data_IF_101957657157
#
_entry.id   IF_101957657157
#
_cell.length_a   1.000
_cell.length_b   1.000
_cell.length_c   1.000
_cell.angle_alpha   90.00
_cell.angle_beta   90.00
_cell.angle_gamma   90.00
#
_symmetry.space_group_name_H-M   'P 1'
#
loop_
_entity.id
_entity.type
_entity.pdbx_description
1 polymer ?
#
# COMPACT_ATOMS: atom_id res chain seq x y z
N UNK A 1 -56.62 -21.92 18.12
CA UNK A 1 -56.55 -20.34 17.78
C UNK A 1 -56.01 -19.88 18.09
N UNK A 2 -54.64 -20.23 18.64
CA UNK A 2 -53.63 -19.50 19.37
C UNK A 2 -52.46 -20.15 19.00
N UNK A 3 -52.34 -20.69 17.51
CA UNK A 3 -50.90 -21.05 16.70
C UNK A 3 -50.68 -20.17 15.92
N UNK A 4 -50.98 -18.85 15.28
CA UNK A 4 -50.74 -18.16 14.30
C UNK A 4 -49.95 -17.06 14.42
N UNK A 5 -50.09 -16.44 15.88
CA UNK A 5 -48.90 -15.11 16.56
C UNK A 5 -47.50 -15.52 16.57
N UNK A 6 -46.87 -16.51 16.48
CA UNK A 6 -45.63 -16.86 16.79
C UNK A 6 -44.77 -17.08 15.90
N UNK A 7 -44.87 -16.78 14.68
CA UNK A 7 -43.89 -17.44 13.59
C UNK A 7 -43.48 -15.50 12.85
N UNK A 8 -44.47 -14.59 13.60
CA UNK A 8 -43.79 -13.28 12.46
C UNK A 8 -42.98 -11.95 13.39
N UNK A 9 -42.03 -13.20 14.29
CA UNK A 9 -41.40 -12.19 14.93
C UNK A 9 -39.86 -12.82 15.12
N UNK A 10 -39.69 -13.22 13.63
CA UNK A 10 -38.11 -13.94 13.40
C UNK A 10 -37.45 -13.53 12.39
N UNK A 11 -38.12 -12.84 11.34
CA UNK A 11 -37.59 -12.37 10.07
C UNK A 11 -37.55 -11.00 9.71
N UNK A 12 -37.28 -10.42 10.65
CA UNK A 12 -37.21 -8.62 10.63
C UNK A 12 -35.55 -8.69 11.30
N UNK A 13 -34.66 -9.62 11.39
CA UNK A 13 -33.57 -9.67 12.31
C UNK A 13 -32.47 -10.21 11.05
N UNK A 14 -32.35 -10.14 10.23
CA UNK A 14 -31.41 -10.57 9.34
C UNK A 14 -30.81 -10.56 7.82
N UNK A 15 -31.55 -8.80 7.84
CA UNK A 15 -30.99 -7.66 6.98
C UNK A 15 -29.91 -6.84 6.73
N UNK A 16 -29.22 -6.40 7.90
CA UNK A 16 -28.24 -5.49 8.22
C UNK A 16 -26.57 -5.89 8.65
N UNK A 17 -26.27 -7.57 8.36
CA UNK A 17 -25.03 -7.56 8.64
C UNK A 17 -24.03 -8.07 7.50
N UNK A 18 -24.25 -7.28 6.29
CA UNK A 18 -23.49 -7.06 5.34
C UNK A 18 -22.50 -6.05 4.88
N UNK A 19 -22.41 -4.77 5.96
CA UNK A 19 -21.64 -3.75 5.59
C UNK A 19 -20.01 -3.96 6.78
N UNK A 20 -19.26 -5.05 6.71
CA UNK A 20 -18.18 -5.21 7.85
C UNK A 20 -17.36 -4.41 6.49
N UNK A 21 -17.13 -3.38 6.76
CA UNK A 21 -16.15 -2.71 6.01
C UNK A 21 -14.40 -3.66 5.79
N UNK A 22 -14.68 -4.03 4.52
CA UNK A 22 -13.15 -4.88 3.86
C UNK A 22 -12.14 -3.78 4.64
N UNK A 23 -11.66 -4.41 5.75
CA UNK A 23 -9.97 -3.49 5.92
C UNK A 23 -8.99 -4.07 4.50
N UNK A 24 -8.74 -2.61 3.94
CA UNK A 24 -7.71 -2.95 3.05
C UNK A 24 -6.61 -2.57 3.88
N UNK A 25 -5.50 -3.33 3.44
CA UNK A 25 -4.02 -3.37 3.97
C UNK A 25 -3.70 -1.74 3.54
N UNK A 26 -2.97 -1.20 3.70
CA UNK A 26 -2.37 0.14 3.13
C UNK A 26 -1.71 -0.07 2.43
N UNK A 27 -1.84 0.51 1.33
CA UNK A 27 -1.28 0.05 -0.24
C UNK A 27 -0.75 1.49 -0.76
N UNK A 28 -0.41 1.31 -1.84
CA UNK A 28 0.29 2.41 -2.62
C UNK A 28 -1.00 2.75 -3.77
N UNK A 29 -2.04 1.64 -4.19
CA UNK A 29 -3.16 1.50 -5.29
C UNK A 29 -3.65 2.64 -4.89
N UNK A 30 -3.62 3.56 -6.07
CA UNK A 30 -4.05 4.83 -6.05
C UNK A 30 -3.48 5.92 -5.29
N UNK A 31 -2.54 6.15 -4.80
CA UNK A 31 -1.57 6.83 -4.40
C UNK A 31 -1.16 7.53 -5.63
N UNK A 32 -1.05 9.06 -5.25
CA UNK A 32 -0.41 9.77 -6.28
C UNK A 32 1.25 9.94 -5.96
N UNK A 33 2.53 9.57 -6.55
CA UNK A 33 3.78 9.31 -6.39
C UNK A 33 4.29 10.14 -7.73
N UNK A 34 5.28 11.04 -7.11
CA UNK A 34 5.99 11.87 -8.15
C UNK A 34 7.40 11.30 -8.12
N UNK A 35 8.52 10.83 -9.00
CA UNK A 35 9.41 10.13 -10.12
C UNK A 35 10.69 11.21 -10.03
N UNK A 36 11.21 11.41 -9.25
CA UNK A 36 12.56 12.43 -10.20
C UNK A 36 13.86 11.84 -10.12
N UNK A 37 14.70 11.72 -11.10
CA UNK A 37 16.22 11.57 -11.16
C UNK A 37 17.50 12.39 -10.34
N UNK A 38 18.08 11.85 -9.86
CA UNK A 38 19.22 12.71 -9.62
C UNK A 38 20.44 11.87 -10.10
N UNK A 39 21.18 13.04 -10.42
CA UNK A 39 22.78 12.07 -10.75
C UNK A 39 23.73 13.53 -10.85
N UNK A 40 25.09 13.75 -10.41
CA UNK A 40 25.41 12.70 -9.36
C UNK A 40 25.83 12.80 -8.24
N UNK A 41 24.68 13.44 -7.81
CA UNK A 41 24.35 13.58 -6.00
C UNK A 41 22.54 13.65 -6.10
N UNK A 42 22.13 14.22 -5.08
CA UNK A 42 21.15 13.90 -4.73
C UNK A 42 20.25 15.59 -4.64
N UNK A 43 21.01 16.14 -4.94
CA UNK A 43 20.82 18.27 -5.00
C UNK A 43 20.88 18.41 -6.99
N UNK A 44 21.14 17.46 -7.63
CA UNK A 44 21.15 17.84 -9.01
C UNK A 44 20.08 17.64 -9.44
N UNK A 45 18.88 17.51 -9.60
CA UNK A 45 17.92 17.04 -10.71
C UNK A 45 18.49 16.75 -11.80
N UNK A 46 18.63 15.36 -12.46
CA UNK A 46 19.18 15.43 -14.41
C UNK A 46 18.08 15.40 -14.87
N UNK A 47 16.73 14.78 -14.26
CA UNK A 47 15.31 15.29 -14.97
C UNK A 47 13.97 15.15 -13.98
N UNK A 48 13.12 15.03 -14.28
CA UNK A 48 12.02 14.79 -13.75
C UNK A 48 10.25 14.01 -14.84
N UNK A 49 10.35 13.33 -13.71
CA UNK A 49 8.98 11.98 -14.62
C UNK A 49 7.83 12.82 -14.64
N UNK A 50 7.70 13.59 -13.36
CA UNK A 50 6.61 13.71 -12.86
C UNK A 50 5.55 13.26 -11.84
N UNK A 51 4.49 13.42 -12.27
CA UNK A 51 3.40 12.90 -11.21
C UNK A 51 2.27 12.29 -11.84
N UNK A 52 2.07 10.91 -11.26
CA UNK A 52 1.66 9.69 -11.83
C UNK A 52 0.55 9.15 -10.44
N UNK A 53 -0.89 8.62 -10.72
CA UNK A 53 -1.71 7.35 -9.56
C UNK A 53 -0.97 6.30 -10.18
N UNK A 54 -0.82 5.79 -9.00
CA UNK A 54 -0.74 4.39 -9.04
C UNK A 54 -2.14 3.44 -9.19
N UNK A 55 -1.59 2.67 -10.04
CA UNK A 55 -2.71 1.52 -10.59
C UNK A 55 -2.22 0.73 -11.03
N UNK A 56 -3.25 0.11 -12.61
CA UNK A 56 -2.90 -1.14 -13.13
C UNK A 56 -1.92 -0.83 -14.25
N UNK A 57 -0.28 -1.11 -13.64
CA UNK A 57 0.73 -1.56 -15.29
C UNK A 57 1.41 -0.57 -14.35
N UNK A 58 2.83 -0.25 -15.72
CA UNK A 58 3.92 0.65 -14.98
C UNK A 58 3.92 2.10 -15.26
N UNK A 59 3.51 2.63 -14.30
CA UNK A 59 3.14 4.17 -14.21
C UNK A 59 4.42 4.65 -15.01
N UNK A 60 5.87 4.34 -15.13
CA UNK A 60 6.97 4.82 -15.48
C UNK A 60 7.63 3.93 -16.90
N UNK A 61 7.00 3.67 -17.75
CA UNK A 61 7.35 2.82 -18.93
C UNK A 61 8.77 3.30 -19.35
N UNK A 62 8.75 4.52 -19.95
CA UNK A 62 10.26 4.60 -19.98
C UNK A 62 10.00 6.32 -19.30
N UNK A 63 11.29 6.84 -18.16
CA UNK A 63 11.45 7.94 -17.24
C UNK A 63 11.42 9.20 -18.59
N UNK A 64 11.64 10.30 -17.69
CA UNK A 64 11.75 11.24 -18.51
C UNK A 64 12.91 11.51 -20.04
N UNK A 65 12.78 12.03 -20.90
CA UNK A 65 13.82 12.27 -22.05
C UNK A 65 15.08 12.03 -22.02
N UNK A 66 15.37 10.59 -22.07
CA UNK A 66 16.97 10.52 -21.59
C UNK A 66 17.07 9.19 -20.40
N UNK A 67 16.20 8.64 -20.06
CA UNK A 67 16.16 7.44 -20.10
C UNK A 67 15.39 6.18 -20.59
N UNK A 68 15.56 6.78 -21.85
CA UNK A 68 15.75 4.79 -22.68
C UNK A 68 17.00 4.71 -21.88
N UNK A 69 17.05 3.58 -21.23
CA UNK A 69 15.91 2.35 -20.84
C UNK A 69 15.83 1.51 -19.18
N UNK A 70 14.99 2.52 -18.74
CA UNK A 70 14.64 2.93 -17.23
C UNK A 70 12.78 2.66 -17.30
N UNK A 71 12.84 1.75 -16.57
CA UNK A 71 11.36 1.45 -15.93
C UNK A 71 10.89 1.72 -14.80
N UNK A 72 9.58 1.89 -14.37
CA UNK A 72 9.59 2.16 -12.58
C UNK A 72 8.37 1.98 -13.11
N UNK A 73 8.00 0.68 -12.19
CA UNK A 73 6.49 -0.10 -11.73
C UNK A 73 6.01 0.27 -10.63
N UNK A 74 4.95 0.79 -9.78
CA UNK A 74 5.04 0.90 -8.49
C UNK A 74 3.65 0.26 -8.81
N UNK A 75 3.30 -0.91 -7.49
CA UNK A 75 2.40 -1.55 -7.34
C UNK A 75 1.79 -1.81 -5.57
N UNK A 76 0.65 -2.03 -4.73
CA UNK A 76 0.81 -2.67 -3.85
C UNK A 76 1.26 -1.96 -3.05
N UNK A 77 2.71 -2.97 -2.58
CA UNK A 77 3.47 -2.86 -1.33
C UNK A 77 4.70 -3.05 -2.09
N UNK A 78 4.86 -2.39 -3.56
CA UNK A 78 6.28 -3.07 -4.07
C UNK A 78 6.09 -1.75 -5.09
N UNK A 79 8.10 -1.51 -5.31
CA UNK A 79 8.67 -0.76 -6.40
C UNK A 79 9.36 -1.74 -7.26
N UNK A 80 8.96 -1.73 -8.29
CA UNK A 80 10.07 -2.53 -9.23
C UNK A 80 10.88 -1.44 -10.41
N UNK A 81 12.17 -1.79 -10.42
CA UNK A 81 12.70 -0.70 -11.41
C UNK A 81 13.59 -1.81 -12.28
N UNK A 82 13.02 -1.49 -13.43
CA UNK A 82 13.99 -2.07 -14.74
C UNK A 82 14.84 -1.29 -15.43
N UNK A 83 16.31 -1.23 -15.53
CA UNK A 83 17.33 -0.79 -16.58
C UNK A 83 17.98 -2.14 -17.47
N UNK A 84 17.87 -1.56 -18.73
CA UNK A 84 18.18 -2.49 -19.81
C UNK A 84 19.43 -2.22 -20.64
N UNK A 85 19.99 -0.68 -19.85
CA UNK A 85 21.48 -0.60 -20.82
C UNK A 85 21.94 -1.23 -20.06
N UNK A 86 23.10 -1.83 -21.03
CA UNK A 86 24.30 -2.72 -20.71
C UNK A 86 25.29 -2.04 -20.08
N UNK A 87 25.38 -0.58 -20.21
CA UNK A 87 26.03 0.65 -19.85
C UNK A 87 26.42 0.81 -18.35
N UNK A 88 25.14 0.22 -17.75
CA UNK A 88 24.43 0.02 -16.38
C UNK A 88 24.83 1.74 -15.99
N UNK A 89 24.86 1.84 -14.55
CA UNK A 89 24.54 3.01 -13.72
C UNK A 89 25.93 3.75 -13.49
N UNK A 90 26.55 5.06 -13.97
CA UNK A 90 27.76 5.54 -14.07
C UNK A 90 27.76 6.10 -12.76
N UNK A 91 29.21 5.61 -12.27
CA UNK A 91 29.60 6.33 -11.18
C UNK A 91 29.41 7.59 -10.78
N UNK A 92 29.22 7.96 -8.98
CA UNK A 92 28.65 8.76 -8.40
C UNK A 92 28.42 8.76 -6.92
N UNK A 93 28.15 9.90 -6.26
CA UNK A 93 27.50 9.99 -5.08
C UNK A 93 26.23 9.71 -4.98
N UNK A 94 25.65 9.99 -6.25
CA UNK A 94 23.78 9.04 -6.00
C UNK A 94 23.60 9.55 -7.26
N UNK A 95 22.93 7.90 -8.26
CA UNK A 95 22.73 7.70 -9.48
C UNK A 95 21.36 7.11 -9.43
N UNK A 96 20.26 7.76 -9.26
CA UNK A 96 19.18 7.19 -9.15
C UNK A 96 18.10 7.62 -9.01
N UNK A 97 17.16 7.53 -7.83
CA UNK A 97 15.40 8.24 -7.83
C UNK A 97 14.89 8.49 -6.50
N UNK A 98 14.39 9.53 -6.64
CA UNK A 98 13.41 10.05 -5.62
C UNK A 98 12.55 9.72 -6.20
N UNK A 99 11.36 8.93 -5.43
CA UNK A 99 10.03 8.97 -5.66
C UNK A 99 9.41 9.63 -4.34
N UNK A 100 8.36 10.62 -4.44
CA UNK A 100 7.75 11.52 -3.74
C UNK A 100 6.62 11.12 -3.51
N UNK A 101 5.84 10.52 -2.59
CA UNK A 101 4.76 10.13 -1.89
C UNK A 101 4.04 11.94 -1.79
N UNK A 102 3.00 11.98 -2.84
CA UNK A 102 1.75 13.06 -3.13
C UNK A 102 1.07 12.64 -2.15
N UNK A 103 0.23 11.97 -1.91
CA UNK A 103 -0.84 11.02 -1.66
C UNK A 103 -0.42 10.35 -1.40
N UNK A 104 -1.99 9.28 -0.39
CA UNK A 104 -1.32 7.73 0.44
C UNK A 104 -1.37 7.46 1.91
N UNK A 105 -0.67 6.40 2.23
CA UNK A 105 -0.29 6.12 3.37
C UNK A 105 1.40 5.96 3.63
N UNK A 106 1.57 6.71 5.02
CA UNK A 106 2.73 6.71 5.54
C UNK A 106 3.61 5.54 5.36
N UNK A 107 4.98 6.08 4.69
CA UNK A 107 5.99 4.76 4.70
C UNK A 107 6.39 4.21 6.06
N UNK A 108 6.13 3.24 6.17
CA UNK A 108 7.10 2.97 7.75
C UNK A 108 8.34 1.67 7.23
N UNK A 109 8.70 1.25 6.21
CA UNK A 109 9.60 0.21 5.76
C UNK A 109 9.76 0.43 4.45
N UNK A 110 11.16 0.06 3.99
CA UNK A 110 11.58 0.42 2.28
C UNK A 110 12.72 -1.19 2.76
N UNK A 111 12.58 -1.80 2.04
CA UNK A 111 13.64 -3.08 1.95
C UNK A 111 13.91 -3.49 0.35
N UNK A 112 14.91 -3.64 0.24
CA UNK A 112 15.44 -4.48 -1.08
C UNK A 112 15.37 -5.68 -1.13
N UNK A 113 14.32 -6.43 -2.11
CA UNK A 113 14.28 -7.55 -2.12
C UNK A 113 15.41 -8.28 -3.28
N UNK A 114 16.91 -9.04 -2.59
CA UNK A 114 17.55 -9.71 -3.28
C UNK A 114 17.84 -10.84 -3.99
N UNK A 115 16.52 -11.23 -4.08
CA UNK A 115 15.84 -12.76 -3.99
C UNK A 115 15.04 -12.61 -5.52
N UNK A 116 14.23 -11.56 -5.59
CA UNK A 116 13.03 -11.37 -6.58
C UNK A 116 14.12 -9.97 -7.27
N UNK A 117 15.55 -9.58 -7.56
CA UNK A 117 16.23 -8.91 -8.27
C UNK A 117 17.34 -9.24 -8.85
N UNK A 118 17.68 -8.76 -10.01
CA UNK A 118 19.10 -9.16 -10.41
C UNK A 118 19.79 -8.01 -10.97
N UNK A 119 19.47 -6.97 -10.55
CA UNK A 119 20.09 -5.16 -10.60
C UNK A 119 20.32 -4.94 -8.77
N UNK A 120 22.07 -4.73 -8.52
CA UNK A 120 21.54 -4.57 -7.09
C UNK A 120 21.44 -3.33 -7.08
N UNK A 121 21.62 -2.81 -5.86
CA UNK A 121 21.54 -1.58 -5.62
C UNK A 121 22.54 -1.13 -4.22
N UNK A 122 23.22 0.27 -4.52
CA UNK A 122 23.97 0.56 -3.72
C UNK A 122 23.69 1.03 -2.55
N UNK A 123 22.81 2.04 -2.40
CA UNK A 123 21.66 1.83 -1.44
C UNK A 123 20.38 2.37 -1.50
N UNK A 124 19.18 2.69 -0.21
CA UNK A 124 17.81 3.18 -0.32
C UNK A 124 17.94 3.15 0.94
N UNK A 125 16.86 4.40 0.71
CA UNK A 125 16.37 4.80 2.14
C UNK A 125 14.97 5.74 2.15
N UNK A 126 14.28 5.78 3.19
CA UNK A 126 13.00 6.18 3.21
C UNK A 126 12.66 7.09 4.39
N UNK A 127 11.79 8.53 4.11
CA UNK A 127 11.27 8.89 5.13
C UNK A 127 9.71 8.47 5.26
N UNK A 128 8.33 9.04 6.05
CA UNK A 128 7.50 8.86 5.84
C UNK A 128 6.48 9.05 4.12
N UNK A 129 7.14 10.22 3.72
CA UNK A 129 6.39 10.48 2.40
C UNK A 129 7.45 10.43 1.42
N UNK A 130 8.58 9.61 1.03
CA UNK A 130 9.97 9.55 0.24
C UNK A 130 10.49 8.24 0.41
N UNK A 131 11.03 8.14 -1.15
CA UNK A 131 11.78 6.84 -1.11
C UNK A 131 12.84 7.06 -2.18
N UNK A 132 14.27 6.86 -1.43
CA UNK A 132 15.30 6.87 -2.72
C UNK A 132 15.95 5.63 -2.94
N UNK A 133 16.34 5.85 -4.32
CA UNK A 133 16.99 4.32 -4.32
C UNK A 133 18.11 5.00 -5.51
N UNK A 134 19.40 4.45 -4.83
CA UNK A 134 20.78 4.77 -5.75
C UNK A 134 21.30 3.23 -6.26
N UNK A 135 21.74 3.90 -7.19
CA UNK A 135 22.20 2.34 -7.95
C UNK A 135 23.61 2.68 -9.22
N UNK A 136 24.23 3.70 -8.45
CA UNK A 136 25.87 4.40 -8.79
C UNK A 136 26.77 3.31 -8.60
N UNK A 137 26.97 2.93 -9.98
CA UNK A 137 28.16 1.91 -10.14
C UNK A 137 27.66 0.63 -10.30
N UNK A 138 26.17 0.54 -10.28
CA UNK A 138 25.32 -0.97 -10.63
C UNK A 138 25.27 -1.06 -12.11
N UNK A 139 25.21 -2.60 -12.62
CA UNK A 139 24.58 -2.77 -13.82
C UNK A 139 23.42 -2.82 -14.67
N UNK A 140 22.83 -3.47 -15.15
CA UNK A 140 21.27 -3.47 -16.16
C UNK A 140 20.43 -4.73 -15.14
N UNK A 141 19.66 -5.34 -15.31
CA UNK A 141 18.50 -5.99 -14.39
C UNK A 141 17.41 -5.17 -14.33
N UNK A 142 17.30 -6.14 -13.19
CA UNK A 142 15.45 -5.54 -12.30
C UNK A 142 15.63 -5.43 -10.78
N UNK A 143 15.80 -4.16 -10.51
CA UNK A 143 15.49 -4.28 -8.67
C UNK A 143 14.31 -4.27 -8.14
N UNK A 144 14.14 -4.72 -7.49
CA UNK A 144 12.36 -4.91 -6.18
C UNK A 144 12.79 -4.23 -5.02
N UNK A 145 11.75 -3.64 -4.54
CA UNK A 145 11.73 -3.20 -3.33
C UNK A 145 10.37 -3.47 -2.42
N UNK A 146 10.38 -3.88 -1.31
CA UNK A 146 9.06 -4.17 -0.82
C UNK A 146 9.07 -2.85 0.37
N UNK A 147 7.87 -2.25 0.49
CA UNK A 147 7.21 -1.45 0.73
C UNK A 147 6.34 -1.03 2.14
N UNK A 148 6.97 -1.29 3.20
CA UNK A 148 5.64 -1.16 4.49
C UNK A 148 5.04 0.24 4.68
N UNK A 149 4.09 0.27 5.31
CA UNK A 149 3.30 1.07 5.65
C UNK A 149 2.73 1.60 7.07
N UNK A 150 2.76 2.58 7.82
CA UNK A 150 2.46 2.70 8.96
C UNK A 150 0.85 2.35 9.53
N UNK A 151 0.57 1.48 9.98
CA UNK A 151 -0.57 1.39 10.20
C UNK A 151 -1.46 1.92 11.22
N UNK A 152 -2.05 3.20 10.82
CA UNK A 152 -3.42 3.50 11.72
C UNK A 152 -3.92 2.87 12.58
N UNK A 153 -4.25 3.18 13.63
CA UNK A 153 -5.28 2.48 14.83
C UNK A 153 -6.51 2.84 14.32
N UNK A 154 -7.35 1.82 13.44
CA UNK A 154 -8.15 2.01 12.32
C UNK A 154 -9.26 1.88 13.75
N UNK A 155 -10.72 2.67 13.79
CA UNK A 155 -11.54 2.55 14.24
C UNK A 155 -12.46 1.23 13.93
N UNK A 156 -12.16 0.34 14.94
CA UNK A 156 -12.98 -0.93 14.91
C UNK A 156 -14.68 -0.43 14.51
N UNK A 157 -14.50 -1.28 13.50
CA UNK A 157 -16.49 -1.49 12.83
C UNK A 157 -17.18 -1.22 13.70
N UNK A 158 -18.27 -0.10 14.17
CA UNK A 158 -18.83 -0.07 14.83
C UNK A 158 -20.08 -1.80 15.48
N UNK A 159 -19.48 -2.43 13.99
CA UNK A 159 -20.41 -3.70 14.40
C UNK A 159 -19.58 -4.78 15.99
N UNK A 160 -18.60 -4.52 15.81
CA UNK A 160 -18.49 -5.12 17.32
C UNK A 160 -18.32 -4.86 18.62
N UNK A 161 -18.60 -3.64 19.15
CA UNK A 161 -19.41 -3.34 20.00
C UNK A 161 -20.74 -3.14 20.10
N UNK A 162 -21.51 -3.26 18.94
CA UNK A 162 -22.94 -3.56 19.00
C UNK A 162 -23.05 -5.11 18.72
N UNK A 163 -22.34 -6.01 17.90
CA UNK A 163 -22.06 -7.26 18.56
C UNK A 163 -22.24 -7.85 20.09
N UNK A 164 -21.34 -7.33 20.50
CA UNK A 164 -21.27 -7.73 21.99
C UNK A 164 -22.41 -6.95 22.86
N UNK A 165 -22.95 -5.81 22.34
CA UNK A 165 -24.58 -5.18 23.10
C UNK A 165 -25.79 -5.62 22.54
N UNK A 166 -25.68 -6.55 21.60
CA UNK A 166 -26.23 -7.65 21.17
C UNK A 166 -26.26 -8.75 22.01
N UNK A 167 -25.63 -9.46 22.15
CA UNK A 167 -25.40 -10.60 22.87
C UNK A 167 -25.57 -10.25 24.50
N UNK A 168 -25.32 -9.63 24.95
CA UNK A 168 -25.58 -9.12 26.40
C UNK A 168 -26.68 -8.79 26.21
N UNK A 169 -27.95 -7.94 25.62
CA UNK A 169 -28.84 -7.76 25.34
C UNK A 169 -29.61 -8.84 25.39
N UNK A 170 -28.85 -9.97 24.72
CA UNK A 170 -30.01 -11.11 24.55
C UNK A 170 -29.32 -12.17 25.51
N UNK A 171 -28.95 -12.34 26.28
CA UNK A 171 -28.32 -12.68 27.66
C UNK A 171 -28.98 -12.52 29.09
N UNK A 172 -29.60 -11.02 28.57
CA UNK A 172 -30.44 -10.17 30.00
C UNK A 172 -31.66 -10.87 29.60
N UNK A 173 -32.28 -10.79 28.29
CA UNK A 173 -33.49 -11.29 28.30
C UNK A 173 -33.60 -12.43 28.58
N UNK A 174 -32.46 -13.75 28.34
CA UNK A 174 -33.01 -15.01 28.92
C UNK A 174 -32.85 -15.22 30.33
N UNK A 175 -32.20 -14.60 30.84
CA UNK A 175 -32.31 -14.20 32.44
C UNK A 175 -33.74 -13.95 33.51
N UNK A 176 -34.28 -13.11 32.07
CA UNK A 176 -35.46 -12.52 32.98
C UNK A 176 -36.29 -13.70 32.72
N UNK A 177 -36.78 -14.52 32.12
CA UNK A 177 -37.54 -15.42 31.68
C UNK A 177 -37.35 -16.65 32.65
N UNK A 178 -35.88 -17.19 33.05
CA UNK A 178 -35.89 -18.00 34.09
C UNK A 178 -36.52 -17.87 35.35
N UNK A 179 -36.87 -16.42 35.60
CA UNK A 179 -37.15 -15.93 36.78
C UNK A 179 -38.45 -15.74 36.92
N UNK A 180 -39.38 -16.22 35.88
CA UNK A 180 -40.75 -16.32 35.98
C UNK A 180 -41.22 -17.54 35.66
N UNK A 181 -40.76 -18.56 35.33
CA UNK A 181 -40.65 -19.79 35.72
C UNK A 181 -40.75 -20.28 37.15
#
# INVERSE_FOLDING_TARGET
MRLFKLLTAVFAATISLSAAGQLHAATLDGATVDVNFYFPNTSTLYCASGSQVVGAGVEYPAGCSGFAPVSIDVSGSQVIVGHSNQAGFQAGAFNGFVMSLLSGPAISGLAYNAGSSSLGVTSSSFTASSMSFNFASQGSGTAVFDVSFATGAIPLPAGAPLLLTGIAGMAWLRRRKAKMA
#
